data_IF_775670678099
#
_entry.id   IF_775670678099
#
_cell.length_a   1.000
_cell.length_b   1.000
_cell.length_c   1.000
_cell.angle_alpha   90.00
_cell.angle_beta   90.00
_cell.angle_gamma   90.00
#
_symmetry.space_group_name_H-M   'P 1'
#
loop_
_entity.id
_entity.type
_entity.pdbx_description
1 polymer ?
#
# COMPACT_ATOMS: atom_id res chain seq x y z
N UNK A 1 -26.77 -18.33 -25.64
CA UNK A 1 -26.96 -18.60 -24.16
C UNK A 1 -25.63 -18.23 -23.33
N UNK A 2 -25.30 -16.32 -22.79
CA UNK A 2 -24.61 -16.29 -22.34
C UNK A 2 -24.59 -16.09 -21.42
N UNK A 3 -23.70 -16.85 -20.30
CA UNK A 3 -23.52 -17.09 -18.77
C UNK A 3 -22.18 -16.30 -18.29
N UNK A 4 -22.47 -14.99 -17.63
CA UNK A 4 -21.24 -14.22 -17.11
C UNK A 4 -20.24 -15.16 -16.45
N UNK A 5 -18.95 -15.54 -16.70
CA UNK A 5 -18.09 -15.69 -16.12
C UNK A 5 -17.82 -15.31 -14.87
N UNK A 6 -18.37 -15.84 -13.96
CA UNK A 6 -18.47 -15.63 -12.45
C UNK A 6 -17.02 -15.43 -12.26
N UNK A 7 -16.48 -14.49 -12.31
CA UNK A 7 -15.17 -13.98 -11.72
C UNK A 7 -15.27 -14.07 -9.86
N UNK A 8 -14.28 -15.28 -9.76
CA UNK A 8 -13.97 -15.87 -9.00
C UNK A 8 -13.31 -15.19 -7.12
N UNK A 9 -13.65 -13.83 -7.29
CA UNK A 9 -13.75 -13.13 -5.65
C UNK A 9 -15.45 -12.40 -6.14
N UNK A 10 -15.88 -12.42 -4.72
CA UNK A 10 -16.38 -11.29 -4.57
C UNK A 10 -16.18 -9.83 -4.84
N UNK A 11 -17.07 -9.51 -6.11
CA UNK A 11 -17.03 -8.07 -7.11
C UNK A 11 -16.05 -6.70 -6.20
N UNK A 12 -15.30 -6.46 -6.69
CA UNK A 12 -14.40 -5.28 -7.02
C UNK A 12 -13.43 -4.18 -5.23
N UNK A 13 -12.07 -4.58 -6.30
CA UNK A 13 -11.01 -3.94 -4.98
C UNK A 13 -11.05 -4.59 -3.98
N UNK A 14 -10.40 -5.86 -3.80
CA UNK A 14 -9.50 -6.54 -2.66
C UNK A 14 -8.61 -5.43 -1.99
N UNK A 15 -7.93 -4.40 -2.90
CA UNK A 15 -6.91 -3.29 -2.24
C UNK A 15 -8.25 -1.94 -3.23
N UNK A 16 -8.55 -0.99 -2.25
CA UNK A 16 -8.70 0.00 -2.90
C UNK A 16 -7.77 1.55 -2.31
N UNK A 17 -6.80 1.70 -3.13
CA UNK A 17 -6.06 3.14 -3.16
C UNK A 17 -6.34 4.31 -2.94
N UNK A 18 -5.79 4.99 -1.96
CA UNK A 18 -6.26 5.67 -2.05
C UNK A 18 -4.58 6.57 -1.42
N UNK A 19 -4.73 8.35 -2.10
CA UNK A 19 -3.31 9.05 -1.75
C UNK A 19 -4.32 10.15 -0.75
N UNK A 20 -3.46 10.72 0.30
CA UNK A 20 -4.21 11.73 1.22
C UNK A 20 -4.04 13.03 0.64
N UNK A 21 -5.20 13.80 0.56
CA UNK A 21 -4.61 15.07 -0.05
C UNK A 21 -3.58 16.05 0.19
N UNK A 22 -3.46 16.65 -0.79
CA UNK A 22 -2.10 17.85 -0.55
C UNK A 22 -2.72 18.22 0.17
N UNK A 23 -3.06 19.15 1.06
CA UNK A 23 -3.71 19.63 1.69
C UNK A 23 -3.43 19.16 3.29
N UNK A 24 -3.55 17.60 3.19
CA UNK A 24 -3.40 16.83 4.47
C UNK A 24 -1.76 16.32 4.73
N UNK A 25 -1.47 16.11 3.71
CA UNK A 25 -0.29 15.99 3.51
C UNK A 25 0.57 16.94 4.31
N UNK A 26 0.80 18.29 3.54
CA UNK A 26 1.36 19.12 3.98
C UNK A 26 1.02 19.31 4.97
N UNK A 27 -0.10 19.60 5.07
CA UNK A 27 -0.13 20.39 7.18
C UNK A 27 0.91 18.85 8.11
N UNK A 28 0.55 17.56 7.67
CA UNK A 28 1.17 16.72 8.47
C UNK A 28 2.84 16.52 8.12
N UNK A 29 3.58 17.34 7.57
CA UNK A 29 5.24 17.36 7.17
C UNK A 29 5.49 18.82 7.95
N UNK A 30 3.96 19.96 7.86
CA UNK A 30 4.15 20.92 8.63
C UNK A 30 4.57 20.67 10.05
N UNK A 31 3.42 19.85 10.44
CA UNK A 31 3.30 19.25 12.24
C UNK A 31 4.83 18.34 12.31
N UNK A 32 5.19 17.34 11.71
CA UNK A 32 6.45 16.67 11.60
C UNK A 32 7.91 17.44 11.92
N UNK A 33 7.76 18.48 11.02
CA UNK A 33 9.37 19.58 10.89
C UNK A 33 8.89 20.32 12.33
N UNK A 34 7.70 20.18 13.50
CA UNK A 34 7.12 20.67 14.30
C UNK A 34 7.85 19.74 16.09
N UNK A 35 7.82 18.59 15.54
CA UNK A 35 7.83 17.68 16.78
C UNK A 35 9.32 16.95 16.74
N UNK A 36 10.27 17.66 16.67
CA UNK A 36 11.50 17.33 16.81
C UNK A 36 12.42 19.16 16.87
N UNK A 37 11.56 19.92 16.97
CA UNK A 37 11.88 21.29 16.69
C UNK A 37 12.60 22.02 18.62
N UNK A 38 12.16 20.96 19.83
CA UNK A 38 12.65 21.45 20.46
C UNK A 38 14.36 21.66 20.57
N UNK A 39 15.19 22.11 20.10
CA UNK A 39 16.64 22.08 20.80
C UNK A 39 16.46 23.59 20.02
N UNK A 40 16.51 23.88 21.89
CA UNK A 40 17.01 25.04 22.74
C UNK A 40 18.67 25.38 21.74
N UNK A 41 18.85 25.96 21.18
CA UNK A 41 20.38 26.61 20.60
C UNK A 41 20.16 27.86 20.01
N UNK A 42 21.22 28.94 20.08
CA UNK A 42 20.92 30.34 19.50
C UNK A 42 22.14 29.82 18.54
N UNK A 43 21.27 30.33 17.14
CA UNK A 43 21.84 30.10 15.91
C UNK A 43 22.25 31.37 15.70
N UNK A 44 24.19 31.25 15.80
CA UNK A 44 25.21 32.25 15.32
C UNK A 44 25.32 31.79 13.71
N UNK A 45 25.36 33.37 13.65
CA UNK A 45 25.32 33.48 12.00
C UNK A 45 25.88 32.91 10.66
N UNK A 46 26.90 31.69 11.61
CA UNK A 46 27.71 30.76 10.58
C UNK A 46 27.21 30.10 10.06
N UNK A 47 25.73 29.53 10.90
CA UNK A 47 24.74 28.46 10.27
C UNK A 47 24.01 29.10 8.91
N UNK A 48 23.92 30.29 8.43
CA UNK A 48 23.48 30.47 7.11
C UNK A 48 23.78 29.81 5.96
N UNK A 49 25.18 29.36 6.15
CA UNK A 49 26.30 29.25 4.57
C UNK A 49 25.62 27.22 4.83
N UNK A 50 25.38 26.97 5.42
CA UNK A 50 25.55 25.35 5.36
C UNK A 50 24.14 24.73 4.57
N UNK A 51 22.73 25.76 4.98
CA UNK A 51 21.50 25.35 4.87
C UNK A 51 21.03 25.41 3.33
N UNK A 52 22.13 25.55 2.55
CA UNK A 52 22.23 25.66 0.89
C UNK A 52 22.12 24.12 0.39
N UNK A 53 22.21 22.89 1.76
CA UNK A 53 22.34 21.78 0.99
C UNK A 53 21.06 20.57 1.42
N UNK A 54 20.67 21.23 2.10
CA UNK A 54 19.30 20.71 2.58
C UNK A 54 18.05 21.23 1.34
N UNK A 55 18.20 20.36 0.08
CA UNK A 55 17.40 20.35 -1.00
C UNK A 55 15.86 20.17 -0.27
N UNK A 56 14.84 21.32 -0.87
CA UNK A 56 13.62 21.03 -0.32
C UNK A 56 13.01 20.66 -1.01
N UNK A 57 12.12 19.77 -0.31
CA UNK A 57 10.66 19.20 -1.08
C UNK A 57 9.89 20.07 -2.09
N UNK A 58 10.08 20.07 -3.17
CA UNK A 58 9.58 21.22 -4.44
C UNK A 58 8.64 20.33 -4.91
N UNK A 59 7.28 21.48 -5.28
CA UNK A 59 6.50 21.05 -6.23
C UNK A 59 5.74 22.28 -6.74
N UNK A 60 4.76 22.56 -7.61
CA UNK A 60 5.10 21.63 -8.90
C UNK A 60 5.09 23.08 -9.96
N UNK A 61 5.04 22.56 -11.42
CA UNK A 61 4.87 23.06 -12.48
C UNK A 61 5.66 23.41 -13.46
N UNK A 62 5.40 23.50 -14.68
CA UNK A 62 4.06 23.41 -15.68
C UNK A 62 4.43 22.61 -17.24
N UNK A 63 3.41 22.15 -18.04
CA UNK A 63 3.02 21.60 -19.08
C UNK A 63 3.79 21.37 -20.61
N UNK A 64 3.88 20.54 -21.06
CA UNK A 64 3.52 21.03 -22.85
C UNK A 64 3.39 19.74 -23.40
N UNK A 65 2.79 19.72 -24.89
CA UNK A 65 1.68 18.78 -25.34
C UNK A 65 2.66 17.47 -26.58
N UNK A 66 1.85 16.76 -26.58
CA UNK A 66 1.41 15.46 -27.36
C UNK A 66 2.55 14.92 -28.14
N UNK A 67 2.43 13.45 -28.36
CA UNK A 67 2.97 12.65 -30.05
C UNK A 67 1.76 11.73 -29.96
N UNK A 68 0.79 11.29 -31.02
CA UNK A 68 0.22 9.99 -31.45
C UNK A 68 1.25 9.24 -32.23
N UNK A 69 1.63 7.96 -32.04
CA UNK A 69 1.62 7.14 -33.32
C UNK A 69 0.87 6.07 -32.70
N UNK A 70 0.35 4.73 -33.69
CA UNK A 70 -0.30 4.00 -33.76
C UNK A 70 0.62 2.91 -34.13
N UNK A 71 -0.29 1.54 -33.69
CA UNK A 71 -0.45 -0.19 -34.44
C UNK A 71 0.18 -1.33 -33.84
N UNK A 72 -0.59 -2.05 -33.57
CA UNK A 72 -0.86 -2.75 -34.36
C UNK A 72 -0.01 -4.54 -33.59
N UNK A 73 -1.07 -5.47 -32.96
CA UNK A 73 -0.73 -7.14 -32.99
C UNK A 73 0.05 -7.20 -33.49
N UNK A 74 0.34 -8.98 -33.05
CA UNK A 74 -0.28 -9.92 -33.40
C UNK A 74 0.70 -11.15 -32.93
N UNK A 75 -0.52 -12.44 -31.96
CA UNK A 75 -0.19 -13.86 -32.31
C UNK A 75 -0.05 -14.22 -30.40
N UNK A 76 -1.21 -15.57 -30.56
CA UNK A 76 -1.60 -16.01 -29.40
C UNK A 76 -1.07 -17.71 -29.53
N UNK A 77 -0.04 -18.09 -28.45
CA UNK A 77 -0.21 -19.37 -27.81
C UNK A 77 -1.12 -19.70 -26.97
N UNK A 78 -2.50 -20.34 -27.31
CA UNK A 78 -2.82 -21.96 -27.20
C UNK A 78 -1.83 -22.48 -25.36
N UNK A 79 -2.84 -22.25 -24.26
CA UNK A 79 -2.19 -22.93 -23.13
C UNK A 79 -3.61 -23.67 -22.50
N UNK A 80 -4.37 -24.90 -22.57
CA UNK A 80 -5.40 -25.48 -22.16
C UNK A 80 -4.59 -26.36 -20.66
N UNK A 81 -4.62 -25.83 -19.71
CA UNK A 81 -4.75 -26.84 -18.71
C UNK A 81 -5.48 -26.29 -17.25
N UNK A 82 -6.45 -25.27 -17.08
CA UNK A 82 -7.22 -24.49 -16.41
C UNK A 82 -8.39 -25.39 -15.71
N UNK A 83 -8.97 -26.40 -15.40
CA UNK A 83 -10.50 -26.43 -15.11
C UNK A 83 -10.42 -27.72 -13.92
N UNK A 84 -9.00 -27.55 -13.28
CA UNK A 84 -9.79 -28.51 -12.00
C UNK A 84 -8.55 -27.91 -10.86
N UNK A 85 -8.29 -26.75 -10.81
CA UNK A 85 -7.79 -25.89 -9.61
C UNK A 85 -8.63 -24.77 -9.24
N UNK A 86 -9.74 -24.25 -10.03
CA UNK A 86 -11.20 -23.54 -9.69
C UNK A 86 -11.57 -24.21 -8.88
N UNK A 87 -12.12 -25.07 -8.31
CA UNK A 87 -13.04 -26.05 -7.50
C UNK A 87 -12.32 -26.24 -6.31
N UNK A 88 -11.35 -26.28 -6.12
CA UNK A 88 -10.66 -26.28 -4.70
C UNK A 88 -9.53 -25.08 -4.49
N UNK A 89 -10.20 -23.73 -4.63
CA UNK A 89 -9.56 -22.81 -4.25
C UNK A 89 -10.88 -21.41 -3.22
N UNK A 90 -11.98 -21.93 -3.86
CA UNK A 90 -13.21 -21.25 -3.22
C UNK A 90 -13.76 -21.91 -2.18
N UNK A 91 -13.36 -23.20 -1.95
CA UNK A 91 -13.46 -23.99 -0.65
C UNK A 91 -12.80 -23.51 0.65
N UNK A 92 -11.48 -22.79 -0.25
CA UNK A 92 -10.63 -22.26 0.69
C UNK A 92 -10.67 -20.69 1.13
N UNK A 93 -11.36 -19.86 0.48
CA UNK A 93 -12.16 -18.61 0.84
C UNK A 93 -13.32 -18.33 1.88
N UNK A 94 -14.67 -19.67 1.49
CA UNK A 94 -15.12 -19.53 2.57
C UNK A 94 -14.84 -20.15 3.78
N UNK A 95 -14.13 -21.08 3.61
CA UNK A 95 -13.60 -21.31 5.14
C UNK A 95 -12.56 -20.63 6.10
N UNK A 96 -12.05 -19.77 5.26
CA UNK A 96 -10.90 -18.83 5.83
C UNK A 96 -11.88 -16.96 6.29
N UNK A 97 -13.04 -17.09 5.42
CA UNK A 97 -13.89 -16.64 5.78
C UNK A 97 -14.73 -16.56 7.33
N UNK A 98 -15.03 -17.81 7.30
CA UNK A 98 -15.67 -18.01 8.38
C UNK A 98 -15.16 -18.56 9.69
N UNK A 99 -13.84 -18.76 9.35
CA UNK A 99 -12.77 -18.54 10.57
C UNK A 99 -12.68 -17.46 11.48
N UNK A 100 -12.06 -16.31 10.16
CA UNK A 100 -12.50 -14.76 10.47
C UNK A 100 -13.24 -14.82 11.43
N UNK A 101 -15.05 -14.48 10.78
CA UNK A 101 -16.07 -14.38 11.53
C UNK A 101 -15.71 -14.89 12.66
N UNK A 102 -15.52 -16.29 13.38
CA UNK A 102 -15.61 -16.81 14.46
C UNK A 102 -14.49 -15.96 15.45
N UNK A 103 -13.48 -15.56 14.84
CA UNK A 103 -11.53 -14.90 15.22
C UNK A 103 -12.57 -13.65 15.92
N UNK A 104 -13.37 -13.26 15.12
CA UNK A 104 -13.72 -11.66 15.20
C UNK A 104 -15.09 -11.64 15.90
N UNK A 105 -16.10 -12.68 16.62
CA UNK A 105 -16.83 -12.29 17.69
C UNK A 105 -17.15 -12.32 18.75
N UNK A 106 -17.43 -11.32 19.27
CA UNK A 106 -17.44 -10.66 20.41
C UNK A 106 -17.75 -9.24 20.75
N UNK A 107 -18.27 -8.57 21.68
CA UNK A 107 -18.60 -7.11 21.44
C UNK A 107 -17.47 -6.00 21.59
N UNK A 108 -16.59 -6.21 22.19
CA UNK A 108 -15.12 -5.98 22.59
C UNK A 108 -14.09 -6.04 21.30
N UNK A 109 -14.61 -6.65 20.16
CA UNK A 109 -13.83 -6.75 18.91
C UNK A 109 -13.41 -5.12 17.93
N UNK A 110 -12.53 -4.33 17.92
CA UNK A 110 -12.63 -3.84 17.25
C UNK A 110 -11.70 -4.15 16.25
N UNK A 111 -11.89 -3.76 15.02
CA UNK A 111 -11.15 -4.29 14.08
C UNK A 111 -9.94 -3.67 13.92
N UNK A 112 -8.68 -4.33 13.30
CA UNK A 112 -7.53 -3.79 13.62
C UNK A 112 -7.02 -2.88 11.86
N UNK A 113 -6.26 -1.74 12.05
CA UNK A 113 -5.73 -0.85 11.13
C UNK A 113 -4.45 -1.01 10.81
N UNK A 114 -3.72 -1.64 10.27
CA UNK A 114 -2.43 -1.58 9.93
C UNK A 114 -1.69 -0.20 9.39
N UNK A 115 -0.43 0.02 10.18
CA UNK A 115 0.25 1.92 10.21
C UNK A 115 1.79 1.14 9.66
N UNK A 116 1.98 0.60 7.92
CA UNK A 116 3.25 0.39 7.84
C UNK A 116 3.79 1.63 7.19
N UNK A 117 4.86 1.65 8.36
CA UNK A 117 6.67 2.82 7.99
C UNK A 117 7.70 2.28 7.44
N UNK A 118 8.38 3.24 6.64
CA UNK A 118 9.18 3.27 6.05
C UNK A 118 10.24 4.08 6.45
N UNK A 119 11.45 3.54 7.12
CA UNK A 119 12.46 4.05 7.64
C UNK A 119 12.83 4.86 6.92
N UNK A 120 13.09 5.62 5.84
CA UNK A 120 13.22 6.77 4.90
C UNK A 120 12.26 7.72 5.09
N UNK A 121 11.26 7.10 5.76
CA UNK A 121 9.98 8.69 6.49
C UNK A 121 10.65 9.27 7.31
N UNK A 122 10.70 10.74 7.18
CA UNK A 122 11.38 11.56 8.26
C UNK A 122 10.38 11.34 9.65
N UNK A 123 11.84 11.13 10.77
CA UNK A 123 10.62 11.25 11.87
C UNK A 123 9.69 10.20 12.04
N UNK A 124 10.15 9.04 10.96
CA UNK A 124 9.18 7.73 11.01
C UNK A 124 8.88 7.63 12.40
N UNK A 125 9.94 7.22 13.45
CA UNK A 125 9.81 6.69 14.91
C UNK A 125 8.34 7.54 15.71
N UNK A 126 8.06 9.03 15.25
CA UNK A 126 7.38 9.90 15.89
C UNK A 126 6.07 9.50 14.94
N UNK A 127 5.69 9.23 13.85
CA UNK A 127 4.23 8.86 13.03
C UNK A 127 3.29 8.28 14.00
N UNK A 128 3.82 6.82 14.72
CA UNK A 128 2.74 6.36 15.52
C UNK A 128 2.29 6.85 16.34
N UNK A 129 3.14 7.87 16.87
CA UNK A 129 2.30 8.54 18.60
C UNK A 129 1.54 9.72 17.61
N UNK A 130 1.82 10.49 16.63
CA UNK A 130 1.19 11.62 16.06
C UNK A 130 -0.38 10.95 15.52
N UNK A 131 -0.30 9.84 14.85
CA UNK A 131 -1.31 9.38 13.91
C UNK A 131 -2.65 8.38 15.20
N UNK A 132 -1.91 7.80 16.04
CA UNK A 132 -2.51 6.54 16.84
C UNK A 132 -3.55 7.19 17.69
N UNK A 133 -3.25 8.77 18.43
CA UNK A 133 -3.64 9.65 19.46
C UNK A 133 -4.70 8.27 20.23
N UNK A 134 -4.03 7.69 21.17
CA UNK A 134 -4.48 6.52 21.97
C UNK A 134 -5.56 5.40 21.18
N UNK A 135 -5.73 5.58 20.12
CA UNK A 135 -6.44 5.02 19.53
C UNK A 135 -6.30 2.72 19.48
N UNK A 136 -6.25 1.99 20.20
CA UNK A 136 -5.94 0.99 20.64
C UNK A 136 -5.42 -0.13 19.37
N UNK A 137 -6.76 -0.30 18.19
CA UNK A 137 -6.56 -0.95 16.89
C UNK A 137 -5.59 -0.01 15.50
N UNK A 138 -4.70 0.50 15.77
CA UNK A 138 -4.02 1.37 15.18
C UNK A 138 -2.78 0.27 15.47
N UNK A 139 -1.98 -0.17 14.56
CA UNK A 139 -1.14 -1.24 14.80
C UNK A 139 0.28 -0.56 13.65
N UNK A 140 1.40 0.00 14.18
CA UNK A 140 2.11 0.70 13.87
C UNK A 140 3.44 -0.85 13.42
N UNK A 141 3.84 -0.59 11.98
CA UNK A 141 4.79 -1.12 11.98
C UNK A 141 6.07 -0.54 11.25
N UNK A 142 7.43 -0.20 11.67
CA UNK A 142 8.37 0.28 11.41
C UNK A 142 9.22 -0.52 10.68
N UNK A 143 9.41 -0.50 9.01
CA UNK A 143 10.77 -1.45 8.82
C UNK A 143 11.42 -0.84 8.25
N UNK A 144 13.04 -1.07 7.98
CA UNK A 144 14.15 -0.79 7.33
C UNK A 144 14.05 -1.03 5.68
N UNK A 145 14.00 -0.04 5.30
CA UNK A 145 14.19 0.51 3.47
C UNK A 145 15.32 -0.52 3.18
N UNK A 146 16.25 -0.77 4.15
CA UNK A 146 17.37 -1.06 2.88
C UNK A 146 17.79 -2.22 2.81
N UNK A 147 17.19 -2.98 4.07
CA UNK A 147 17.45 -4.41 4.40
C UNK A 147 16.58 -5.77 4.52
N UNK A 148 15.26 -5.05 5.11
CA UNK A 148 13.52 -5.43 5.18
C UNK A 148 13.51 -6.21 3.34
N UNK A 149 13.10 -7.99 3.95
CA UNK A 149 12.16 -8.32 2.45
C UNK A 149 11.30 -7.74 2.72
N UNK A 150 10.21 -8.04 1.65
CA UNK A 150 8.44 -8.10 1.33
C UNK A 150 7.87 -9.61 2.30
N UNK A 151 8.80 -10.48 2.16
CA UNK A 151 8.09 -11.79 3.79
C UNK A 151 8.86 -11.46 4.82
N UNK A 152 9.81 -10.45 5.38
CA UNK A 152 9.82 -9.99 6.55
C UNK A 152 8.46 -9.08 7.09
N UNK A 153 8.24 -7.92 6.08
CA UNK A 153 7.16 -7.20 5.89
C UNK A 153 5.60 -8.09 6.32
N UNK A 154 5.39 -8.78 5.98
CA UNK A 154 4.32 -9.71 5.47
C UNK A 154 4.11 -10.52 6.99
N UNK A 155 5.47 -11.12 7.66
CA UNK A 155 5.87 -12.09 8.47
C UNK A 155 5.50 -11.18 9.79
N UNK A 156 5.63 -9.78 9.86
CA UNK A 156 5.80 -8.88 11.01
C UNK A 156 3.91 -8.26 11.47
N UNK A 157 3.37 -8.21 9.98
CA UNK A 157 2.01 -7.77 10.04
C UNK A 157 1.30 -8.83 10.60
N UNK A 158 1.16 -10.84 10.30
CA UNK A 158 0.55 -11.57 10.39
C UNK A 158 1.02 -11.71 12.17
N UNK A 159 2.16 -11.55 12.70
CA UNK A 159 2.55 -11.65 14.11
C UNK A 159 1.67 -10.63 14.42
N UNK A 160 2.14 -9.32 14.58
CA UNK A 160 1.25 -8.27 15.07
C UNK A 160 -0.57 -8.51 14.88
N UNK A 161 -1.06 -8.83 14.04
CA UNK A 161 -2.06 -9.24 13.93
C UNK A 161 -2.75 -10.57 15.25
N UNK A 162 -1.58 -11.55 15.22
CA UNK A 162 -2.13 -12.44 15.87
C UNK A 162 -1.56 -12.48 17.30
N UNK A 163 -0.85 -11.05 17.91
CA UNK A 163 -0.67 -10.92 19.11
C UNK A 163 -2.01 -9.97 19.36
N UNK A 164 -2.85 -9.19 18.25
CA UNK A 164 -3.62 -8.30 18.60
C UNK A 164 -5.08 -9.23 19.29
N UNK A 165 -5.05 -9.66 17.64
CA UNK A 165 -6.65 -11.19 18.00
C UNK A 165 -6.22 -12.62 17.13
N UNK A 166 -5.82 -13.40 17.84
CA UNK A 166 -5.46 -14.77 16.55
C UNK A 166 -6.15 -14.81 15.58
N UNK A 167 -6.14 -14.98 14.31
CA UNK A 167 -7.40 -15.29 13.17
C UNK A 167 -7.77 -14.01 12.47
N UNK A 168 -7.57 -12.62 13.16
CA UNK A 168 -8.27 -11.27 13.02
C UNK A 168 -7.41 -10.94 11.69
N UNK A 169 -7.99 -9.95 10.73
CA UNK A 169 -7.37 -9.61 9.63
C UNK A 169 -7.33 -7.74 9.23
N UNK A 170 -6.68 -7.25 8.39
CA UNK A 170 -6.10 -6.19 8.53
C UNK A 170 -7.41 -5.75 7.53
N UNK A 171 -8.39 -4.19 8.12
CA UNK A 171 -9.48 -3.82 7.51
C UNK A 171 -9.40 -2.38 7.27
N UNK A 172 -8.19 -2.11 7.48
CA UNK A 172 -7.68 -0.48 6.88
C UNK A 172 -5.76 -1.07 7.09
N UNK A 173 -5.45 -0.31 5.77
CA UNK A 173 -4.19 0.35 5.88
C UNK A 173 -3.45 1.42 5.48
N UNK A 174 -2.73 1.62 6.35
CA UNK A 174 -1.81 3.37 6.05
C UNK A 174 -0.64 2.60 5.34
N UNK A 175 0.32 3.45 4.15
CA UNK A 175 1.22 3.02 3.86
C UNK A 175 2.14 3.92 3.87
N UNK A 176 3.58 4.73 5.27
CA UNK A 176 3.92 5.51 5.00
C UNK A 176 5.31 4.94 4.14
N UNK A 177 5.34 5.80 2.85
CA UNK A 177 6.37 5.51 2.07
C UNK A 177 7.09 6.41 0.84
N UNK A 178 8.11 6.65 0.72
CA UNK A 178 8.64 6.86 -0.03
C UNK A 178 8.63 7.04 -1.49
N UNK A 179 8.31 7.85 -2.44
CA UNK A 179 7.51 7.75 -4.07
C UNK A 179 7.60 8.86 -4.88
N UNK A 180 6.88 9.12 -5.79
CA UNK A 180 6.72 10.19 -6.95
C UNK A 180 5.47 9.78 -7.86
N UNK A 181 5.17 11.28 -8.66
CA UNK A 181 4.09 10.94 -9.43
C UNK A 181 4.71 9.17 -10.05
N UNK A 182 3.47 8.51 -9.74
CA UNK A 182 3.65 7.22 -11.25
C UNK A 182 4.47 6.15 -10.35
N UNK A 183 4.92 5.95 -9.17
CA UNK A 183 5.67 5.35 -8.62
C UNK A 183 5.71 5.34 -7.17
N UNK A 184 6.20 4.33 -6.53
CA UNK A 184 6.18 3.62 -4.82
C UNK A 184 7.82 3.22 -4.57
N UNK A 185 8.20 3.45 -3.53
CA UNK A 185 9.76 2.59 -3.07
C UNK A 185 9.18 2.54 -1.90
N UNK A 186 8.62 1.14 -1.77
CA UNK A 186 8.40 0.42 -0.88
C UNK A 186 9.68 -0.69 0.19
N UNK A 187 10.57 -0.41 -0.61
CA UNK A 187 11.83 -1.50 -0.28
C UNK A 187 13.34 -0.86 -1.54
N UNK A 188 14.48 -0.83 -0.59
CA UNK A 188 15.49 -0.59 -1.79
C UNK A 188 15.41 -1.03 -2.72
N UNK A 189 15.47 -0.91 -4.34
CA UNK A 189 15.89 -1.70 -5.57
C UNK A 189 14.21 -2.87 -5.89
N UNK A 190 13.06 -2.16 -5.14
CA UNK A 190 12.32 -2.44 -5.11
C UNK A 190 10.90 -0.69 -5.44
N UNK A 191 11.05 -0.78 -6.70
CA UNK A 191 10.28 0.28 -7.07
C UNK A 191 8.82 -0.20 -7.63
N UNK A 192 7.58 0.08 -7.11
CA UNK A 192 6.35 -0.19 -7.37
C UNK A 192 6.09 1.09 -8.62
N UNK A 193 5.64 0.47 -10.02
CA UNK A 193 5.54 1.31 -11.16
C UNK A 193 4.59 0.45 -11.62
N UNK A 194 3.48 1.03 -13.09
CA UNK A 194 2.65 0.37 -13.16
C UNK A 194 3.23 -0.89 -14.18
N UNK A 195 4.47 -0.50 -14.71
CA UNK A 195 4.78 -1.35 -15.42
C UNK A 195 5.63 -2.44 -14.89
N UNK A 196 5.94 -2.25 -13.50
CA UNK A 196 6.75 -3.10 -12.98
C UNK A 196 5.47 -4.15 -11.97
N UNK A 197 4.40 -3.71 -11.40
CA UNK A 197 3.81 -4.17 -10.43
C UNK A 197 2.68 -5.64 -11.27
N UNK A 198 2.69 -5.85 -12.56
CA UNK A 198 2.39 -6.61 -12.86
C UNK A 198 3.64 -7.83 -13.65
N UNK A 199 4.78 -7.37 -13.79
CA UNK A 199 6.04 -8.55 -14.44
C UNK A 199 6.79 -8.60 -13.36
N UNK A 200 7.03 -7.82 -12.16
CA UNK A 200 7.83 -8.29 -11.12
C UNK A 200 7.63 -9.28 -10.27
N UNK A 201 7.66 -10.77 -10.23
CA UNK A 201 7.34 -11.78 -9.39
C UNK A 201 7.24 -11.52 -7.97
N UNK A 202 8.20 -10.73 -7.35
CA UNK A 202 8.04 -10.39 -5.93
C UNK A 202 7.16 -9.23 -5.47
N UNK A 203 6.84 -8.13 -6.26
CA UNK A 203 5.66 -7.51 -6.12
C UNK A 203 4.66 -8.38 -6.52
N UNK A 204 4.39 -9.18 -7.29
CA UNK A 204 3.35 -9.98 -7.55
C UNK A 204 2.21 -10.59 -6.28
N UNK A 205 3.60 -11.21 -6.18
CA UNK A 205 3.71 -12.35 -4.50
C UNK A 205 3.06 -11.61 -3.27
N UNK A 206 4.05 -10.24 -3.00
CA UNK A 206 3.86 -9.17 -1.92
C UNK A 206 2.29 -9.18 -2.16
N UNK A 207 1.68 -8.37 -3.33
CA UNK A 207 0.78 -8.02 -3.21
C UNK A 207 -0.89 -8.66 -3.12
N UNK A 208 -0.04 -10.73 -3.41
CA UNK A 208 -0.95 -12.05 -3.13
C UNK A 208 -0.91 -11.68 -1.63
N UNK A 209 -0.08 -12.56 -1.33
CA UNK A 209 -0.01 -12.70 -0.10
C UNK A 209 -0.79 -11.71 1.29
N UNK A 210 -0.16 -9.99 1.04
CA UNK A 210 -0.74 -9.42 1.27
C UNK A 210 -2.31 -9.64 0.96
N UNK A 211 -2.76 -9.39 0.39
CA UNK A 211 -4.83 -9.52 -0.10
C UNK A 211 -5.26 -10.51 1.13
N UNK A 212 -4.67 -11.86 1.40
CA UNK A 212 -4.70 -12.82 2.49
C UNK A 212 -4.70 -12.35 3.88
N UNK A 213 -4.29 -11.24 3.66
CA UNK A 213 -3.90 -10.79 5.00
C UNK A 213 -5.34 -9.59 5.40
N UNK A 214 -5.67 -9.35 4.46
CA UNK A 214 -7.13 -8.35 4.28
C UNK A 214 -8.11 -9.08 4.91
N UNK A 215 -9.28 -8.42 5.52
CA UNK A 215 -10.12 -9.13 5.74
C UNK A 215 -11.47 -9.13 5.17
N UNK A 216 -12.34 -10.36 4.96
CA UNK A 216 -13.27 -11.10 3.86
C UNK A 216 -14.62 -10.86 4.37
N UNK A 217 -14.87 -10.27 5.88
CA UNK A 217 -16.06 -9.57 6.66
C UNK A 217 -15.87 -8.51 6.74
N UNK A 218 -15.01 -7.63 6.43
CA UNK A 218 -15.58 -5.84 6.32
C UNK A 218 -16.70 -5.44 5.27
N UNK A 219 -17.37 -5.08 5.79
CA UNK A 219 -18.58 -4.46 5.25
C UNK A 219 -18.26 -3.43 4.09
N UNK A 220 -16.83 -2.34 4.36
CA UNK A 220 -16.79 -2.01 3.51
C UNK A 220 -15.25 -2.30 2.49
N UNK A 221 -15.17 -2.10 1.58
CA UNK A 221 -14.19 -2.34 0.23
C UNK A 221 -12.43 -2.04 1.33
N UNK A 222 -11.92 -3.12 1.27
CA UNK A 222 -10.25 -2.76 2.01
C UNK A 222 -9.91 -1.67 1.63
N UNK A 223 -9.30 -0.54 2.28
CA UNK A 223 -8.69 0.26 1.99
C UNK A 223 -6.91 0.38 1.60
N UNK A 224 -6.38 0.92 1.34
CA UNK A 224 -4.86 1.27 1.27
C UNK A 224 -4.94 2.74 0.81
N UNK A 225 -4.25 3.38 1.74
CA UNK A 225 -4.16 4.68 2.18
C UNK A 225 -2.83 4.70 1.62
N UNK A 226 -1.91 5.77 0.81
CA UNK A 226 -0.41 5.55 0.46
C UNK A 226 -0.49 7.35 0.94
N UNK A 227 0.41 7.36 1.96
CA UNK A 227 1.16 8.82 2.54
C UNK A 227 2.75 9.02 2.20
N UNK A 228 2.90 9.94 2.19
CA UNK A 228 4.81 10.44 2.17
C UNK A 228 4.94 10.89 1.01
N UNK A 229 4.35 10.46 0.17
CA UNK A 229 4.76 11.10 -1.42
C UNK A 229 3.25 10.95 -2.26
N UNK A 230 3.54 11.89 -3.52
CA UNK A 230 2.18 12.09 -4.41
C UNK A 230 2.29 11.39 -5.40
N UNK A 231 1.48 10.46 -5.54
CA UNK A 231 1.43 9.40 -6.72
C UNK A 231 0.72 9.58 -7.98
N UNK A 232 -0.62 10.19 -7.53
CA UNK A 232 -1.12 10.88 -8.23
C UNK A 232 -1.05 12.16 -8.83
N UNK A 233 0.15 12.32 -8.91
CA UNK A 233 0.72 13.60 -9.83
C UNK A 233 0.74 13.24 -11.18
N UNK A 234 0.91 12.52 -11.51
CA UNK A 234 0.81 11.93 -13.05
C UNK A 234 -0.49 10.98 -14.01
N UNK A 235 -0.50 10.81 -14.89
CA UNK A 235 -1.54 9.55 -15.36
C UNK A 235 -0.89 8.58 -14.76
N UNK A 236 0.18 8.01 -14.62
CA UNK A 236 1.08 6.77 -14.50
C UNK A 236 0.28 6.46 -12.98
N UNK A 237 0.22 7.49 -12.15
CA UNK A 237 -0.36 7.02 -10.82
C UNK A 237 -1.35 6.58 -10.99
N UNK A 238 -2.44 7.28 -11.80
CA UNK A 238 -4.11 6.21 -11.93
C UNK A 238 -3.91 4.91 -12.69
N UNK A 239 -2.36 4.95 -13.40
CA UNK A 239 -2.53 3.23 -14.27
C UNK A 239 -2.00 2.64 -13.03
N UNK A 240 -1.06 3.15 -11.92
CA UNK A 240 -0.35 2.15 -11.35
C UNK A 240 -1.49 1.44 -10.07
N UNK A 241 -2.53 2.82 -9.49
CA UNK A 241 -3.35 2.19 -8.49
C UNK A 241 -4.33 1.35 -9.20
N UNK A 242 -4.78 1.31 -10.62
CA UNK A 242 -5.66 0.22 -11.07
C UNK A 242 -4.58 -0.67 -11.32
N UNK A 243 -3.68 -0.90 -11.77
CA UNK A 243 -3.21 -2.14 -11.70
C UNK A 243 -2.98 -2.85 -10.25
N UNK A 244 -2.50 -1.99 -9.31
CA UNK A 244 -2.51 -2.95 -8.15
C UNK A 244 -3.90 -3.19 -7.13
N UNK A 245 -4.87 -2.66 -8.26
CA UNK A 245 -6.58 -3.12 -7.44
C UNK A 245 -6.38 -4.62 -8.07
N UNK A 246 -6.42 -4.37 -9.19
CA UNK A 246 -6.60 -6.20 -9.99
C UNK A 246 -5.43 -6.76 -10.59
N UNK A 247 -4.26 -7.61 -9.47
CA UNK A 247 -2.75 -8.05 -9.70
C UNK A 247 -3.14 -9.14 -10.29
N UNK A 248 -4.21 -9.63 -10.49
CA UNK A 248 -4.60 -11.31 -11.17
C UNK A 248 -5.17 -11.21 -12.18
N UNK A 249 -6.04 -10.10 -12.47
CA UNK A 249 -6.31 -9.69 -14.18
C UNK A 249 -5.05 -10.22 -15.51
N UNK A 250 -3.84 -9.28 -15.32
CA UNK A 250 -2.76 -8.89 -15.88
C UNK A 250 -2.46 -10.06 -16.05
N UNK A 251 -2.37 -11.17 -15.31
CA UNK A 251 -1.58 -12.22 -15.18
C UNK A 251 -1.77 -13.63 -16.21
N UNK A 252 -3.07 -12.99 -17.09
CA UNK A 252 -3.89 -14.25 -17.96
C UNK A 252 -3.82 -13.35 -19.75
N UNK A 253 -2.88 -12.78 -20.20
CA UNK A 253 -2.56 -12.17 -21.33
C UNK A 253 -1.41 -12.61 -21.78
#
# INVERSE_FOLDING_TARGET
DDVPIRTWFPKENLFTFQTATTTMQANFRKHLRMVGSRRMKAQTFADRRERSFSRSWSDPTPVKADSIHDSRESHDLQNSCTALDEECEDLNWEAEREMEVMSCEGEDFIPPKIMLISSKVPKAEYIPTIIRRDDPSIIPILYDHEHATFDDILEEIEKKLNVYRKGCKIWEMLIFCQGGPGYLYLLKNKVATFAKVEKEEDLILFWKKLSKLMSKINPEPNMINIMGCYVLGNPNGEKLFQNLKNPYESSSN
#
